data_IF_908773584457
#
_entry.id   IF_908773584457
#
_cell.length_a   1.000
_cell.length_b   1.000
_cell.length_c   1.000
_cell.angle_alpha   90.00
_cell.angle_beta   90.00
_cell.angle_gamma   90.00
#
_symmetry.space_group_name_H-M   'P 1'
#
loop_
_entity.id
_entity.type
_entity.pdbx_description
1 polymer ?
#
# COMPACT_ATOMS: atom_id res chain seq x y z
N UNK A 1 12.60 -22.64 -10.29
CA UNK A 1 11.52 -22.63 -9.25
C UNK A 1 10.67 -21.51 -9.27
N UNK A 2 9.47 -21.61 -9.27
CA UNK A 2 8.40 -20.35 -8.99
C UNK A 2 8.89 -19.39 -7.09
N UNK A 3 8.86 -18.91 -7.13
CA UNK A 3 9.03 -18.29 -5.52
C UNK A 3 7.75 -16.97 -5.62
N UNK A 4 7.06 -17.47 -4.74
CA UNK A 4 6.10 -16.10 -4.30
C UNK A 4 7.02 -15.14 -3.30
N UNK A 5 6.75 -14.05 -3.61
CA UNK A 5 7.17 -13.32 -2.30
C UNK A 5 5.58 -12.71 -1.47
N UNK A 6 5.47 -12.65 -0.08
CA UNK A 6 4.49 -12.19 0.49
C UNK A 6 5.51 -10.56 1.25
N UNK A 7 4.47 -9.46 0.61
CA UNK A 7 5.04 -8.53 1.89
C UNK A 7 3.95 -7.35 1.78
N UNK A 8 4.58 -6.18 2.78
CA UNK A 8 3.49 -5.04 3.09
C UNK A 8 3.44 -4.10 1.47
N UNK A 9 3.28 -4.58 0.54
CA UNK A 9 3.56 -4.16 -0.71
C UNK A 9 2.17 -3.23 -0.85
N UNK A 10 1.09 -3.26 0.23
CA UNK A 10 0.02 -2.33 -0.02
C UNK A 10 0.14 -1.27 0.99
N UNK A 11 0.88 -1.00 1.83
CA UNK A 11 0.98 0.15 2.01
C UNK A 11 2.11 1.12 1.62
N UNK A 12 1.56 2.46 1.65
CA UNK A 12 2.22 3.40 0.67
C UNK A 12 3.78 3.74 1.52
N UNK A 13 4.66 2.63 1.72
CA UNK A 13 6.09 2.74 2.48
C UNK A 13 7.13 2.71 1.30
N UNK A 14 7.42 3.65 0.63
CA UNK A 14 8.68 3.26 0.00
C UNK A 14 9.85 2.30 0.37
N UNK A 15 10.03 2.40 1.55
CA UNK A 15 11.04 1.39 1.86
C UNK A 15 10.61 -0.52 1.81
N UNK A 16 9.24 -0.51 2.17
CA UNK A 16 9.23 -1.67 2.25
C UNK A 16 8.41 -2.29 0.38
N UNK A 17 8.44 -0.78 -0.16
CA UNK A 17 8.71 -1.36 -2.17
C UNK A 17 9.28 -1.50 -2.54
N UNK A 18 10.87 -0.68 -2.26
CA UNK A 18 12.00 -0.90 -2.44
C UNK A 18 12.69 -2.17 -2.36
N UNK A 19 12.74 -2.60 -0.94
CA UNK A 19 13.05 -3.84 -0.63
C UNK A 19 12.48 -5.16 -1.13
N UNK A 20 10.71 -5.01 -1.56
CA UNK A 20 10.23 -6.17 -2.43
C UNK A 20 10.82 -5.76 -3.78
N UNK A 21 11.17 -5.19 -4.43
CA UNK A 21 11.68 -5.26 -5.75
C UNK A 21 13.19 -5.30 -5.78
N UNK A 22 13.81 -5.19 -5.11
CA UNK A 22 15.30 -5.33 -4.56
C UNK A 22 15.05 -7.31 -4.79
N UNK A 23 14.70 -7.47 -3.65
CA UNK A 23 14.55 -8.96 -3.71
C UNK A 23 13.82 -9.64 -4.91
N UNK A 24 12.98 -9.49 -5.57
CA UNK A 24 12.27 -9.77 -6.71
C UNK A 24 13.43 -9.46 -7.86
N UNK A 25 14.29 -8.60 -7.88
CA UNK A 25 15.02 -8.51 -8.65
C UNK A 25 16.21 -9.28 -8.49
N UNK A 26 16.69 -9.68 -7.23
CA UNK A 26 17.65 -10.43 -7.02
C UNK A 26 17.38 -12.15 -7.04
N UNK A 27 16.45 -12.39 -6.76
CA UNK A 27 15.83 -13.72 -7.20
C UNK A 27 15.71 -14.11 -8.93
N UNK A 28 15.17 -12.79 -9.66
CA UNK A 28 15.26 -13.27 -10.92
C UNK A 28 16.29 -13.14 -11.58
N UNK A 29 17.64 -12.70 -11.23
CA UNK A 29 18.51 -12.93 -11.33
C UNK A 29 19.70 -13.59 -11.37
N UNK A 30 18.95 -14.80 -10.08
CA UNK A 30 19.81 -15.89 -9.78
C UNK A 30 18.57 -17.22 -10.82
N UNK A 31 17.78 -16.87 -11.49
CA UNK A 31 16.78 -18.04 -12.43
C UNK A 31 16.40 -18.28 -11.91
N UNK A 32 15.30 -17.40 -10.70
CA UNK A 32 14.21 -18.09 -10.85
C UNK A 32 12.67 -17.25 -11.15
N UNK A 33 11.82 -17.62 -11.09
CA UNK A 33 10.38 -17.69 -11.61
C UNK A 33 9.75 -16.81 -10.50
N UNK A 34 9.37 -15.25 -10.27
CA UNK A 34 9.48 -14.47 -8.99
C UNK A 34 7.87 -14.01 -9.27
N UNK A 35 7.49 -14.01 -8.57
CA UNK A 35 6.07 -13.09 -8.38
C UNK A 35 5.64 -12.62 -6.70
N UNK A 36 5.30 -11.78 -6.95
CA UNK A 36 4.99 -11.02 -5.83
C UNK A 36 3.57 -10.90 -5.65
N UNK A 37 3.00 -11.85 -4.61
CA UNK A 37 1.79 -12.20 -4.13
C UNK A 37 0.29 -11.07 -3.41
N UNK A 38 -0.19 -10.65 -4.08
CA UNK A 38 -1.14 -9.62 -3.55
C UNK A 38 -1.87 -9.79 -2.31
N UNK A 39 -0.89 -10.31 -1.23
CA UNK A 39 -1.66 -10.16 0.03
C UNK A 39 -2.11 -9.17 0.66
N UNK A 40 -3.32 -8.60 1.03
CA UNK A 40 -3.93 -7.07 1.33
C UNK A 40 -4.37 -8.00 2.87
N UNK A 41 -3.51 -6.90 4.32
CA UNK A 41 -4.09 -7.18 5.62
C UNK A 41 -4.97 -5.79 5.73
N UNK A 42 -6.45 -5.91 5.82
CA UNK A 42 -7.15 -5.08 6.19
C UNK A 42 -6.65 -4.17 7.85
N UNK A 43 -5.98 -4.56 8.60
CA UNK A 43 -5.19 -4.15 9.67
C UNK A 43 -4.23 -2.81 9.33
N UNK A 44 -3.20 -3.92 8.27
CA UNK A 44 -2.34 -2.49 7.34
C UNK A 44 -2.72 -1.52 6.55
N UNK A 45 -3.74 -1.98 6.06
CA UNK A 45 -4.76 -0.65 4.98
C UNK A 45 -5.57 0.39 6.12
N UNK A 46 -5.59 -0.29 7.21
CA UNK A 46 -6.45 0.88 8.15
C UNK A 46 -5.35 1.80 8.52
N UNK A 47 -3.56 1.09 8.96
CA UNK A 47 -2.99 2.13 9.57
C UNK A 47 -1.96 3.03 8.79
N UNK A 48 -1.92 2.74 6.67
CA UNK A 48 -2.29 3.14 5.96
C UNK A 48 -3.08 3.63 5.28
N UNK A 49 -3.96 4.74 5.73
CA UNK A 49 -5.42 5.01 5.18
C UNK A 49 -4.84 5.71 3.19
N UNK A 50 -5.40 4.96 2.33
CA UNK A 50 -4.95 5.43 1.18
C UNK A 50 -5.75 6.81 0.53
N UNK A 51 -6.71 7.34 2.15
CA UNK A 51 -6.99 8.80 1.43
C UNK A 51 -6.86 9.82 2.76
N UNK A 52 -6.39 10.87 3.03
CA UNK A 52 -6.25 11.58 4.28
C UNK A 52 -7.39 12.27 4.38
N UNK A 53 -8.34 11.64 4.43
CA UNK A 53 -9.70 12.11 5.24
C UNK A 53 -9.32 13.01 6.86
N UNK A 54 -9.79 13.99 7.08
CA UNK A 54 -9.78 14.60 8.38
C UNK A 54 -10.09 13.52 9.27
N UNK A 55 -9.67 12.57 9.81
CA UNK A 55 -10.02 11.60 11.03
C UNK A 55 -10.79 12.33 12.15
N UNK A 56 -11.94 13.14 11.76
CA UNK A 56 -12.55 13.88 13.01
C UNK A 56 -13.48 12.68 14.08
N UNK A 57 -13.12 12.46 14.60
CA UNK A 57 -14.14 11.80 15.89
C UNK A 57 -14.81 12.14 15.94
N UNK A 58 -16.12 11.42 15.91
CA UNK A 58 -17.42 12.10 15.93
C UNK A 58 -17.65 13.09 17.40
N UNK A 59 -17.27 12.42 18.67
CA UNK A 59 -16.68 13.32 20.21
C UNK A 59 -15.90 14.99 19.80
N UNK A 60 -15.28 14.79 18.66
CA UNK A 60 -14.66 16.30 18.18
C UNK A 60 -15.42 17.43 18.16
N UNK A 61 -17.26 16.48 17.62
CA UNK A 61 -18.06 17.37 16.57
C UNK A 61 -19.15 17.97 17.40
N UNK A 62 -19.16 17.14 18.85
CA UNK A 62 -20.14 17.98 20.12
C UNK A 62 -19.05 18.78 20.87
N UNK A 63 -18.19 19.10 21.06
CA UNK A 63 -17.64 20.66 21.47
C UNK A 63 -17.12 21.14 20.74
N UNK A 64 -17.44 22.28 21.13
CA UNK A 64 -17.24 23.68 20.82
C UNK A 64 -15.89 24.19 20.37
N UNK A 65 -15.16 24.23 21.35
CA UNK A 65 -13.23 23.98 21.59
C UNK A 65 -12.70 23.20 20.80
N UNK A 66 -13.32 22.13 20.22
CA UNK A 66 -12.56 21.47 19.35
C UNK A 66 -12.87 21.83 17.72
N UNK A 67 -14.13 22.41 17.84
CA UNK A 67 -14.29 22.82 16.33
C UNK A 67 -13.05 23.84 15.46
N UNK A 68 -12.37 24.90 16.30
CA UNK A 68 -10.95 25.16 15.87
C UNK A 68 -10.07 24.33 14.81
N UNK A 69 -9.79 23.22 15.79
CA UNK A 69 -8.71 21.88 15.31
C UNK A 69 -9.40 21.46 14.28
N UNK A 70 -10.64 20.86 14.29
CA UNK A 70 -11.17 20.34 13.11
C UNK A 70 -11.37 21.49 11.59
N UNK A 71 -11.62 22.40 11.88
CA UNK A 71 -11.36 23.20 10.32
C UNK A 71 -10.07 23.48 10.21
N UNK A 72 -8.87 23.57 10.95
CA UNK A 72 -7.74 23.48 10.65
C UNK A 72 -7.53 22.10 9.87
N UNK A 73 -7.77 20.62 10.48
CA UNK A 73 -7.58 19.32 9.84
C UNK A 73 -8.47 19.56 8.47
N UNK A 74 -9.34 20.07 8.51
CA UNK A 74 -10.12 20.23 7.26
C UNK A 74 -9.35 20.76 6.28
N UNK A 75 -9.03 21.59 6.25
CA UNK A 75 -8.29 22.81 5.45
C UNK A 75 -6.84 22.40 4.65
N UNK A 76 -6.07 22.07 6.17
CA UNK A 76 -5.44 21.19 5.79
C UNK A 76 -5.31 19.84 4.68
N UNK A 77 -6.41 18.84 5.04
CA UNK A 77 -7.30 17.42 4.06
C UNK A 77 -7.09 18.27 2.75
N UNK A 78 -7.78 19.37 2.68
CA UNK A 78 -8.50 20.17 1.49
C UNK A 78 -7.30 20.69 0.21
N UNK A 79 -5.96 21.28 1.46
CA UNK A 79 -4.84 21.71 0.38
C UNK A 79 -4.25 20.58 0.33
N UNK A 80 -3.50 19.68 0.67
CA UNK A 80 -2.95 17.81 0.56
C UNK A 80 -3.43 17.41 -0.33
N UNK A 81 -4.40 17.10 -0.74
CA UNK A 81 -5.49 16.44 -1.42
C UNK A 81 -4.91 15.91 -2.71
N UNK A 82 -4.54 17.22 -3.43
CA UNK A 82 -3.66 16.55 -4.71
C UNK A 82 -2.67 16.06 -4.81
N UNK A 83 -1.70 16.54 -3.45
CA UNK A 83 -0.07 15.63 -3.10
C UNK A 83 -0.55 14.44 -3.04
N UNK A 84 -1.40 14.44 -2.71
CA UNK A 84 -1.54 12.84 -1.96
C UNK A 84 -2.11 11.70 -2.96
N UNK A 85 -3.14 12.19 -3.64
CA UNK A 85 -3.54 12.01 -4.74
C UNK A 85 -2.16 11.11 -5.67
N UNK A 86 -1.94 12.50 -6.38
CA UNK A 86 -0.40 12.09 -7.38
C UNK A 86 0.22 10.70 -6.25
N UNK A 87 0.80 10.91 -5.40
CA UNK A 87 2.05 9.78 -4.51
C UNK A 87 1.19 8.78 -4.64
N UNK A 88 -0.30 8.85 -4.26
CA UNK A 88 -0.69 7.36 -4.61
C UNK A 88 -0.72 6.80 -6.17
N UNK A 89 -1.27 7.49 -7.21
CA UNK A 89 -0.89 7.13 -8.59
C UNK A 89 0.62 6.49 -8.68
N UNK A 90 1.28 7.38 -8.35
CA UNK A 90 3.06 6.96 -8.69
C UNK A 90 3.20 5.89 -7.85
N UNK A 91 2.66 5.63 -6.57
CA UNK A 91 3.20 4.74 -6.25
C UNK A 91 2.20 2.93 -6.61
N UNK A 92 0.83 3.18 -6.89
CA UNK A 92 0.35 2.44 -7.92
C UNK A 92 1.00 2.07 -9.09
N UNK A 93 1.08 3.16 -10.04
CA UNK A 93 1.73 2.59 -10.98
C UNK A 93 3.49 1.94 -10.86
N UNK A 94 3.93 2.41 -10.06
CA UNK A 94 5.24 1.26 -9.82
C UNK A 94 4.78 0.05 -9.02
N UNK A 95 4.03 -0.48 -8.64
CA UNK A 95 3.62 -1.84 -7.81
C UNK A 95 3.54 -2.48 -9.41
N UNK A 96 2.61 -1.57 -10.55
CA UNK A 96 2.35 -2.30 -12.02
C UNK A 96 3.21 -2.77 -12.47
N UNK A 97 4.08 -1.75 -12.76
CA UNK A 97 5.00 -1.88 -13.41
C UNK A 97 6.46 -2.97 -13.14
N UNK A 98 6.83 -2.54 -11.71
CA UNK A 98 8.27 -2.84 -11.29
C UNK A 98 7.93 -4.50 -10.90
N UNK A 99 6.57 -4.23 -9.86
CA UNK A 99 6.01 -5.97 -8.96
C UNK A 99 5.19 -6.75 -9.76
N UNK A 100 5.13 -5.74 -10.99
CA UNK A 100 3.44 -7.18 -11.55
C UNK A 100 2.17 -7.46 -10.83
N UNK A 101 1.64 -6.33 -10.12
CA UNK A 101 0.82 -6.69 -8.76
C UNK A 101 0.18 -6.06 -9.10
N UNK A 102 -1.49 -6.38 -9.69
CA UNK A 102 -2.46 -5.61 -10.12
C UNK A 102 -4.10 -5.72 -9.39
N UNK A 103 -5.02 -5.10 -9.13
CA UNK A 103 -5.66 -4.98 -8.28
C UNK A 103 -6.65 -6.37 -8.36
N UNK A 104 -6.72 -6.77 -9.20
CA UNK A 104 -7.78 -8.01 -9.84
C UNK A 104 -7.11 -8.79 -9.58
N UNK A 105 -6.01 -9.32 -8.89
CA UNK A 105 -5.16 -10.79 -8.41
C UNK A 105 -5.56 -10.81 -7.39
N UNK A 106 -6.26 -13.00 -7.81
CA UNK A 106 -6.02 -12.94 -6.48
C UNK A 106 -5.10 -14.04 -5.57
N UNK A 107 -4.57 -13.47 -4.75
CA UNK A 107 -3.57 -13.73 -3.68
C UNK A 107 -3.88 -15.50 -3.56
N UNK A 108 -4.86 -16.31 -3.19
CA UNK A 108 -5.27 -17.56 -3.08
C UNK A 108 -4.51 -18.74 -4.35
N UNK A 109 -4.95 -18.09 -5.81
CA UNK A 109 -4.58 -18.57 -6.55
C UNK A 109 -2.82 -18.57 -6.92
N UNK A 110 -2.15 -17.04 -6.65
CA UNK A 110 -0.82 -17.12 -6.45
C UNK A 110 -0.24 -17.66 -6.27
N UNK A 111 -0.80 -18.12 -4.22
CA UNK A 111 -0.38 -18.73 -3.44
C UNK A 111 -0.44 -20.22 -4.10
N UNK A 112 -1.10 -20.69 -4.68
CA UNK A 112 -1.09 -22.25 -5.18
C UNK A 112 -0.04 -22.87 -6.28
N UNK A 113 0.15 -21.27 -7.03
CA UNK A 113 1.43 -21.60 -8.12
C UNK A 113 2.85 -21.41 -7.42
N UNK A 114 3.28 -21.05 -6.77
CA UNK A 114 4.19 -20.85 -5.90
C UNK A 114 4.94 -22.09 -5.12
N UNK A 115 5.66 -22.35 -5.68
CA UNK A 115 6.86 -24.03 -5.26
C UNK A 115 7.22 -23.28 -3.41
N UNK A 116 7.94 -22.05 -3.44
CA UNK A 116 7.95 -20.98 -2.38
C UNK A 116 7.74 -20.17 -2.37
N UNK A 117 7.57 -19.60 -1.02
CA UNK A 117 7.32 -18.54 -0.40
C UNK A 117 8.05 -17.83 0.97
N UNK A 118 7.88 -16.42 0.48
CA UNK A 118 8.86 -15.93 0.98
C UNK A 118 8.71 -14.89 1.55
N UNK A 119 8.98 -14.37 3.25
CA UNK A 119 8.11 -13.41 3.69
C UNK A 119 9.20 -12.67 4.17
#
# INVERSE_FOLDING_TARGET
>A
MHIGIVTFHNAINYGAAIQCFALKKFLENSGHNVEVINFRCKSIEKAYPQRLYPMIKKKELLIPVYWKNALIKCKEAILTKNDWTERYNRFEKFQENFLNIYRADDYREQLKKSDVIVF
#
